data_IF_646378747820
#
_entry.id   IF_646378747820
#
_cell.length_a   1.000
_cell.length_b   1.000
_cell.length_c   1.000
_cell.angle_alpha   90.00
_cell.angle_beta   90.00
_cell.angle_gamma   90.00
#
_symmetry.space_group_name_H-M   'P 1'
#
loop_
_entity.id
_entity.type
_entity.pdbx_description
1 polymer ?
#
# COMPACT_ATOMS: atom_id res chain seq x y z
N UNK A 1 -28.83 -53.38 39.21
CA UNK A 1 -28.95 -52.62 37.45
C UNK A 1 -29.98 -51.41 38.06
N UNK A 2 -29.38 -50.70 37.59
CA UNK A 2 -30.07 -48.78 37.34
C UNK A 2 -29.28 -48.13 37.60
N UNK A 3 -28.15 -47.34 36.51
CA UNK A 3 -27.53 -46.24 36.21
C UNK A 3 -28.13 -45.85 35.38
N UNK A 4 -27.89 -46.03 34.16
CA UNK A 4 -28.38 -45.67 32.95
C UNK A 4 -29.21 -44.46 32.21
N UNK A 5 -30.47 -44.69 32.77
CA UNK A 5 -31.43 -43.29 32.11
C UNK A 5 -31.18 -41.91 32.82
N UNK A 6 -30.28 -41.52 33.75
CA UNK A 6 -29.97 -40.32 34.02
C UNK A 6 -28.75 -39.86 33.38
N UNK A 7 -27.85 -40.57 33.04
CA UNK A 7 -26.54 -40.23 32.05
C UNK A 7 -27.47 -39.24 30.44
N UNK A 8 -28.10 -40.39 30.07
CA UNK A 8 -28.75 -39.98 28.52
C UNK A 8 -29.64 -38.25 28.69
N UNK A 9 -30.03 -38.35 29.88
CA UNK A 9 -31.26 -36.91 29.82
C UNK A 9 -30.01 -35.61 29.76
N UNK A 10 -28.95 -36.12 30.65
CA UNK A 10 -27.86 -34.46 30.79
C UNK A 10 -27.31 -34.47 29.56
N UNK A 11 -27.09 -35.47 28.91
CA UNK A 11 -26.32 -35.43 27.32
C UNK A 11 -27.51 -34.55 26.32
N UNK A 12 -28.80 -34.85 26.33
CA UNK A 12 -29.17 -34.43 25.64
C UNK A 12 -29.96 -33.08 26.42
N UNK A 13 -29.95 -32.42 27.07
CA UNK A 13 -30.05 -30.83 28.03
C UNK A 13 -29.03 -30.06 27.42
N UNK A 14 -27.40 -30.98 27.03
CA UNK A 14 -26.49 -29.57 27.24
C UNK A 14 -26.02 -29.79 25.52
N UNK A 15 -26.94 -30.43 24.69
CA UNK A 15 -27.11 -30.02 23.06
C UNK A 15 -28.08 -29.29 22.47
N UNK A 16 -28.84 -28.92 23.53
CA UNK A 16 -29.98 -27.96 22.75
C UNK A 16 -29.54 -26.33 23.68
N UNK A 17 -28.94 -26.13 24.05
CA UNK A 17 -28.10 -24.95 24.98
C UNK A 17 -26.90 -24.41 23.95
N UNK A 18 -26.34 -25.14 22.91
CA UNK A 18 -25.23 -24.85 22.24
C UNK A 18 -25.67 -24.50 20.92
N UNK A 19 -26.64 -24.99 20.06
CA UNK A 19 -27.32 -24.50 18.93
C UNK A 19 -27.96 -23.02 18.60
N UNK A 20 -28.31 -22.46 19.32
CA UNK A 20 -29.21 -21.14 19.47
C UNK A 20 -27.74 -20.15 19.25
N UNK A 21 -26.43 -20.06 20.25
CA UNK A 21 -25.47 -19.56 19.98
C UNK A 21 -24.56 -19.76 18.77
N UNK A 22 -24.44 -20.87 18.46
CA UNK A 22 -23.44 -21.04 16.80
C UNK A 22 -24.58 -20.52 16.12
N UNK A 23 -25.94 -20.41 16.07
CA UNK A 23 -26.53 -19.65 15.02
C UNK A 23 -26.11 -18.35 14.54
N UNK A 24 -26.75 -17.74 15.44
CA UNK A 24 -26.14 -16.38 16.16
C UNK A 24 -24.69 -15.40 15.69
N UNK A 25 -23.94 -17.02 15.61
CA UNK A 25 -22.46 -16.63 16.00
C UNK A 25 -22.34 -16.80 13.84
N UNK A 26 -23.52 -17.69 13.56
CA UNK A 26 -23.11 -17.72 11.64
C UNK A 26 -23.68 -16.52 11.37
N UNK A 27 -24.72 -16.38 11.51
CA UNK A 27 -25.37 -15.47 11.50
C UNK A 27 -25.09 -14.00 11.37
N UNK A 28 -23.94 -13.79 12.73
CA UNK A 28 -23.00 -12.52 12.26
C UNK A 28 -22.05 -12.60 11.91
N UNK A 29 -21.14 -13.25 11.51
CA UNK A 29 -20.07 -14.14 10.41
C UNK A 29 -20.98 -13.63 9.27
N UNK A 30 -21.59 -13.77 9.02
CA UNK A 30 -22.53 -13.54 7.05
C UNK A 30 -22.14 -12.33 7.32
N UNK A 31 -23.30 -11.49 8.02
CA UNK A 31 -23.50 -10.12 8.11
C UNK A 31 -22.01 -9.64 8.08
N UNK A 32 -21.47 -10.07 9.15
CA UNK A 32 -19.68 -8.78 8.25
C UNK A 32 -18.93 -9.13 6.98
N UNK A 33 -19.07 -10.03 6.67
CA UNK A 33 -18.69 -10.83 5.21
C UNK A 33 -19.34 -9.86 4.18
N UNK A 34 -20.78 -9.77 4.23
CA UNK A 34 -21.45 -8.97 3.17
C UNK A 34 -21.24 -7.02 3.56
N UNK A 35 -21.07 -6.82 4.78
CA UNK A 35 -20.48 -5.63 5.45
C UNK A 35 -19.07 -5.45 4.57
N UNK A 36 -18.27 -6.16 4.20
CA UNK A 36 -16.88 -6.06 3.56
C UNK A 36 -17.08 -5.93 2.43
N UNK A 37 -17.93 -6.66 1.51
CA UNK A 37 -18.21 -7.04 0.28
C UNK A 37 -18.57 -5.22 -0.02
N UNK A 38 -19.47 -4.71 0.65
CA UNK A 38 -20.04 -3.31 0.63
C UNK A 38 -19.16 -2.53 0.70
N UNK A 39 -18.07 -2.86 1.46
CA UNK A 39 -17.09 -1.40 1.67
C UNK A 39 -16.11 -1.44 0.72
N UNK A 40 -15.68 -2.45 0.13
CA UNK A 40 -15.05 -2.60 -1.01
C UNK A 40 -15.50 -2.29 -2.19
N UNK A 41 -17.04 -2.69 -2.57
CA UNK A 41 -17.71 -2.12 -3.70
C UNK A 41 -17.66 -0.81 -3.58
N UNK A 42 -18.18 0.06 -2.12
CA UNK A 42 -18.25 1.42 -2.33
C UNK A 42 -16.95 1.74 -2.69
N UNK A 43 -15.05 1.19 -2.40
CA UNK A 43 -13.70 1.83 -2.55
C UNK A 43 -13.68 1.65 -4.09
N UNK A 44 -14.12 0.61 -4.44
CA UNK A 44 -13.38 0.24 -5.90
C UNK A 44 -14.12 1.72 -6.71
N UNK A 45 -15.52 1.53 -6.48
CA UNK A 45 -16.11 2.21 -7.17
C UNK A 45 -16.09 4.07 -7.09
N UNK A 46 -15.84 4.42 -5.90
CA UNK A 46 -15.57 5.97 -5.76
C UNK A 46 -14.39 6.60 -6.13
N UNK A 47 -12.87 5.12 -5.57
CA UNK A 47 -11.50 5.47 -5.47
C UNK A 47 -10.56 4.69 -6.45
N UNK A 48 -11.19 3.65 -7.05
CA UNK A 48 -10.21 2.72 -7.93
C UNK A 48 -10.31 3.66 -9.31
N UNK A 49 -8.55 4.27 -9.86
CA UNK A 49 -8.48 4.89 -10.85
C UNK A 49 -8.70 4.30 -12.20
N UNK A 50 -8.33 3.10 -12.05
CA UNK A 50 -8.87 2.28 -13.54
C UNK A 50 -10.02 2.08 -13.79
N UNK A 51 -11.19 2.41 -13.04
CA UNK A 51 -12.75 1.92 -13.28
C UNK A 51 -13.25 3.25 -14.17
N UNK A 52 -12.37 4.11 -14.48
CA UNK A 52 -13.00 5.45 -15.37
C UNK A 52 -12.35 4.93 -16.70
N UNK A 53 -13.53 4.36 -17.18
CA UNK A 53 -13.31 3.45 -19.15
C UNK A 53 -14.68 2.85 -18.99
N UNK A 54 -15.57 2.30 -18.19
CA UNK A 54 -16.71 1.56 -18.23
C UNK A 54 -16.51 0.17 -18.96
N UNK A 55 -15.55 -0.19 -19.15
CA UNK A 55 -14.72 -1.46 -19.86
C UNK A 55 -14.97 -2.58 -18.52
N UNK A 56 -15.27 -2.35 -17.67
CA UNK A 56 -15.07 -3.27 -16.38
C UNK A 56 -16.43 -3.65 -15.54
N UNK A 57 -16.89 -4.90 -15.65
CA UNK A 57 -18.14 -5.03 -15.17
C UNK A 57 -18.21 -5.39 -13.53
N UNK A 58 -17.91 -4.54 -12.96
CA UNK A 58 -17.44 -4.22 -11.79
C UNK A 58 -18.63 -4.84 -10.46
N UNK A 59 -20.33 -4.11 -10.82
CA UNK A 59 -21.08 -3.87 -10.45
C UNK A 59 -21.85 -5.59 -10.39
N UNK A 60 -21.31 -6.33 -11.77
CA UNK A 60 -22.01 -7.55 -11.75
C UNK A 60 -21.09 -8.70 -11.23
N UNK A 61 -19.99 -8.38 -11.27
CA UNK A 61 -18.74 -9.42 -10.38
C UNK A 61 -19.15 -8.89 -8.90
N UNK A 62 -19.49 -8.08 -8.59
CA UNK A 62 -19.88 -7.82 -7.11
C UNK A 62 -21.16 -8.48 -6.56
N UNK A 63 -21.93 -8.13 -7.46
CA UNK A 63 -23.31 -9.27 -7.28
C UNK A 63 -23.18 -10.48 -7.21
N UNK A 64 -22.32 -11.56 -7.71
CA UNK A 64 -22.01 -12.73 -8.07
C UNK A 64 -21.35 -13.18 -6.81
N UNK A 65 -20.19 -11.91 -6.54
CA UNK A 65 -19.28 -12.53 -5.04
C UNK A 65 -20.24 -12.19 -3.66
N UNK A 66 -21.68 -11.38 -3.92
CA UNK A 66 -22.16 -11.50 -3.14
C UNK A 66 -23.32 -12.47 -3.07
N UNK A 67 -23.39 -13.03 -3.82
CA UNK A 67 -24.14 -14.88 -4.09
C UNK A 67 -23.49 -15.47 -3.53
N UNK A 68 -21.76 -15.64 -4.09
CA UNK A 68 -21.32 -16.93 -3.52
C UNK A 68 -21.07 -16.41 -1.80
N UNK A 69 -20.73 -15.47 -1.41
CA UNK A 69 -20.35 -15.20 -0.05
C UNK A 69 -21.69 -15.99 0.89
N UNK A 70 -23.26 -15.67 0.48
CA UNK A 70 -24.06 -16.34 1.02
C UNK A 70 -23.83 -17.71 1.01
N UNK A 71 -23.40 -18.34 -0.04
CA UNK A 71 -23.12 -19.68 0.01
C UNK A 71 -21.77 -19.94 0.25
N UNK A 72 -20.99 -19.49 1.02
CA UNK A 72 -19.73 -19.69 1.94
C UNK A 72 -19.66 -19.89 2.90
N UNK A 73 -19.05 -21.41 3.14
CA UNK A 73 -19.34 -21.50 4.77
C UNK A 73 -17.92 -21.48 5.82
N UNK A 74 -17.40 -20.56 5.34
CA UNK A 74 -15.98 -20.22 6.43
C UNK A 74 -15.07 -18.82 5.54
N UNK A 75 -14.45 -18.58 6.37
CA UNK A 75 -13.74 -17.12 6.50
C UNK A 75 -12.61 -17.67 5.24
N UNK A 76 -12.31 -18.20 4.92
CA UNK A 76 -11.24 -19.24 3.63
C UNK A 76 -11.83 -18.87 2.80
N UNK A 77 -13.00 -20.06 2.51
CA UNK A 77 -14.03 -19.28 1.61
C UNK A 77 -14.69 -17.96 0.64
N UNK A 78 -14.58 -17.41 2.06
CA UNK A 78 -14.67 -15.63 1.60
C UNK A 78 -13.77 -14.84 1.23
N UNK A 79 -12.61 -14.94 1.66
CA UNK A 79 -11.14 -14.69 1.51
C UNK A 79 -10.91 -14.95 -0.10
N UNK A 80 -11.18 -15.95 -0.48
CA UNK A 80 -11.42 -17.00 -2.00
C UNK A 80 -11.82 -15.89 -2.92
N UNK A 81 -12.82 -15.44 -2.51
CA UNK A 81 -14.05 -14.78 -3.56
C UNK A 81 -13.85 -13.67 -3.67
N UNK A 82 -13.50 -12.78 -2.63
CA UNK A 82 -12.90 -11.53 -2.43
C UNK A 82 -11.58 -11.52 -3.56
N UNK A 83 -10.79 -12.26 -3.09
CA UNK A 83 -9.40 -12.35 -4.55
C UNK A 83 -9.68 -12.58 -5.90
N UNK A 84 -11.01 -13.15 -6.40
CA UNK A 84 -11.67 -13.47 -7.13
C UNK A 84 -12.79 -11.70 -8.00
N UNK A 85 -13.05 -11.66 -6.79
CA UNK A 85 -13.63 -10.28 -7.35
C UNK A 85 -12.76 -9.04 -7.41
N UNK A 86 -11.69 -8.98 -6.90
CA UNK A 86 -10.94 -7.79 -6.83
C UNK A 86 -9.80 -8.18 -8.38
N UNK A 87 -9.46 -9.53 -8.43
CA UNK A 87 -8.65 -10.08 -10.34
C UNK A 87 -9.90 -9.31 -11.02
N UNK A 88 -11.23 -9.35 -10.90
CA UNK A 88 -11.37 -8.42 -12.60
C UNK A 88 -11.17 -7.22 -12.61
N UNK A 89 -10.53 -6.79 -11.67
CA UNK A 89 -10.10 -5.09 -12.04
C UNK A 89 -9.35 -5.08 -12.89
N UNK A 90 -7.98 -6.10 -12.95
CA UNK A 90 -6.62 -6.54 -13.91
C UNK A 90 -5.69 -5.37 -13.35
N UNK A 91 -5.67 -4.72 -12.13
CA UNK A 91 -4.58 -4.34 -11.73
C UNK A 91 -3.76 -4.94 -10.67
N UNK A 92 -2.12 -4.93 -10.88
CA UNK A 92 -1.43 -5.91 -9.75
C UNK A 92 -1.56 -4.94 -8.83
N UNK A 93 -1.96 -3.75 -8.45
CA UNK A 93 -1.78 -3.72 -7.16
C UNK A 93 -3.18 -3.81 -6.15
N UNK A 94 -4.24 -3.99 -7.09
CA UNK A 94 -5.07 -4.57 -6.42
C UNK A 94 -5.60 -5.63 -6.13
N UNK A 95 -5.23 -6.00 -5.62
CA UNK A 95 -5.23 -7.60 -4.97
C UNK A 95 -5.30 -7.92 -3.53
N UNK A 96 -5.56 -9.22 -3.55
CA UNK A 96 -5.67 -10.04 -2.08
C UNK A 96 -4.07 -10.26 -1.48
N UNK A 97 -3.53 -9.80 -0.52
CA UNK A 97 -2.13 -10.45 0.17
C UNK A 97 -2.90 -11.80 1.42
N UNK A 98 -2.59 -12.74 1.55
CA UNK A 98 -1.61 -13.32 2.64
C UNK A 98 -1.03 -13.12 3.07
N UNK A 99 -1.11 -13.23 4.12
CA UNK A 99 0.09 -12.74 4.97
C UNK A 99 1.28 -13.99 4.90
N UNK A 100 2.22 -13.64 4.02
CA UNK A 100 3.04 -14.95 3.72
C UNK A 100 3.95 -14.54 5.55
N UNK A 101 4.49 -15.64 5.13
CA UNK A 101 5.52 -16.31 6.24
C UNK A 101 6.89 -16.10 5.97
N UNK A 102 7.33 -15.04 5.25
CA UNK A 102 7.99 -14.56 4.50
C UNK A 102 9.40 -14.18 5.30
N UNK A 103 10.07 -14.52 5.56
CA UNK A 103 11.58 -13.94 6.29
C UNK A 103 11.79 -12.85 5.55
N UNK A 104 11.48 -11.57 6.19
CA UNK A 104 12.15 -10.37 5.96
C UNK A 104 13.65 -10.26 6.54
N UNK A 105 14.92 -10.24 5.89
CA UNK A 105 16.12 -10.37 7.41
C UNK A 105 15.68 -9.38 8.36
N UNK A 106 15.85 -10.19 9.36
CA UNK A 106 15.55 -8.99 10.64
C UNK A 106 16.49 -7.90 10.97
N UNK A 107 15.62 -6.72 10.37
CA UNK A 107 16.38 -5.17 10.34
C UNK A 107 15.49 -4.48 11.65
N UNK A 108 16.71 -4.79 12.72
CA UNK A 108 16.10 -3.39 13.68
C UNK A 108 16.52 -1.98 14.22
N UNK A 109 15.33 -1.88 14.37
CA UNK A 109 15.18 -0.43 14.58
C UNK A 109 16.52 0.33 15.35
N UNK A 110 16.78 1.40 14.62
CA UNK A 110 18.28 2.28 15.34
C UNK A 110 18.46 3.60 14.40
N UNK A 111 18.92 4.52 14.88
CA UNK A 111 19.31 5.64 14.39
C UNK A 111 19.71 5.41 12.95
N UNK A 112 19.92 6.31 11.97
CA UNK A 112 20.12 6.52 10.56
C UNK A 112 21.99 6.73 10.62
N UNK A 113 22.23 5.64 9.91
CA UNK A 113 24.01 5.74 9.58
C UNK A 113 24.14 6.13 8.63
N UNK A 114 25.16 6.82 8.15
CA UNK A 114 26.07 6.84 7.31
C UNK A 114 27.63 6.32 7.29
N UNK A 115 27.66 5.89 6.39
CA UNK A 115 29.32 5.27 5.98
C UNK A 115 29.49 5.04 4.91
N UNK A 116 30.79 5.62 4.38
CA UNK A 116 31.71 5.19 3.04
C UNK A 116 32.89 4.37 2.99
N UNK A 117 32.90 3.74 1.42
CA UNK A 117 33.78 3.07 1.54
C UNK A 117 34.31 2.98 0.33
N UNK A 118 35.38 3.78 -0.09
CA UNK A 118 36.05 4.21 -1.34
C UNK A 118 35.48 5.38 -1.69
N UNK A 119 34.26 4.37 -3.12
CA UNK A 119 33.28 5.73 -4.15
C UNK A 119 31.86 5.42 -3.62
N UNK A 120 32.02 4.35 -2.75
CA UNK A 120 30.29 4.06 -2.55
C UNK A 120 29.82 4.88 -0.76
N UNK A 121 28.95 5.87 -0.88
CA UNK A 121 28.42 6.29 0.39
C UNK A 121 26.97 5.04 0.59
N UNK A 122 26.61 4.63 1.85
CA UNK A 122 25.77 3.98 2.15
C UNK A 122 24.95 5.18 3.23
N UNK A 123 23.83 5.19 2.89
CA UNK A 123 23.39 6.01 4.33
C UNK A 123 21.66 4.93 4.28
N UNK A 124 22.25 3.93 5.70
CA UNK A 124 21.18 3.14 6.39
C UNK A 124 19.91 4.06 6.97
N UNK A 125 18.63 3.34 6.63
CA UNK A 125 17.98 4.07 7.71
C UNK A 125 16.64 3.18 7.53
N UNK A 126 16.58 2.40 8.88
CA UNK A 126 15.48 1.42 9.06
C UNK A 126 14.71 2.19 10.48
N UNK A 127 14.82 3.49 10.88
CA UNK A 127 13.49 3.83 11.70
C UNK A 127 13.34 5.56 11.05
N UNK A 128 11.86 5.44 10.66
CA UNK A 128 11.37 6.55 9.98
C UNK A 128 11.51 7.91 11.71
N UNK A 129 11.13 7.57 12.59
CA UNK A 129 10.82 8.31 13.63
C UNK A 129 12.39 8.78 14.50
N UNK A 130 13.63 7.28 14.07
CA UNK A 130 14.81 8.13 14.62
C UNK A 130 15.52 9.16 13.53
N UNK A 131 14.76 9.59 12.75
CA UNK A 131 15.32 10.99 12.26
C UNK A 131 15.38 12.17 13.22
N UNK A 132 14.77 12.42 14.31
CA UNK A 132 15.14 13.49 14.86
C UNK A 132 16.09 12.75 15.89
N UNK A 133 16.72 11.46 15.73
CA UNK A 133 18.30 11.43 16.78
C UNK A 133 19.16 12.26 16.41
N UNK A 134 19.88 13.15 16.87
CA UNK A 134 21.36 13.99 16.26
C UNK A 134 22.06 12.53 15.44
N UNK A 135 22.30 11.80 15.86
CA UNK A 135 23.29 10.81 14.82
C UNK A 135 22.37 10.74 13.80
N UNK A 136 20.96 10.17 13.80
CA UNK A 136 20.52 10.52 12.41
C UNK A 136 20.52 11.73 11.55
N UNK A 137 20.54 12.85 12.57
CA UNK A 137 20.12 14.11 11.67
C UNK A 137 22.01 14.33 11.20
N UNK A 138 23.17 13.76 11.36
CA UNK A 138 24.51 14.13 11.24
C UNK A 138 24.50 13.28 9.99
N UNK A 139 23.92 11.67 10.16
CA UNK A 139 24.09 11.19 8.95
C UNK A 139 23.45 11.52 7.63
N UNK A 140 22.04 12.28 7.51
CA UNK A 140 21.95 12.78 6.75
C UNK A 140 22.31 13.89 6.44
N UNK A 141 22.81 14.80 7.10
CA UNK A 141 23.62 16.04 6.69
C UNK A 141 25.08 14.96 5.38
N UNK A 142 25.91 14.50 6.72
CA UNK A 142 26.98 13.74 5.76
C UNK A 142 26.62 13.00 4.59
N UNK A 143 25.70 12.42 4.40
CA UNK A 143 25.11 11.28 2.87
C UNK A 143 25.03 13.25 2.01
N UNK A 144 24.18 14.06 2.25
CA UNK A 144 23.59 15.75 1.44
C UNK A 144 25.35 16.07 0.99
N UNK A 145 26.38 16.12 1.86
CA UNK A 145 27.62 16.92 1.42
C UNK A 145 28.85 15.88 0.78
N UNK A 146 28.71 14.57 1.17
CA UNK A 146 29.76 13.73 0.85
C UNK A 146 29.60 13.51 -0.85
N UNK A 147 31.44 13.16 -0.96
CA UNK A 147 31.79 13.38 -2.53
C UNK A 147 32.14 11.70 -3.43
N UNK A 148 31.53 10.75 -2.83
CA UNK A 148 30.99 9.55 -3.23
C UNK A 148 30.54 9.55 -4.75
N UNK A 149 30.86 8.59 -5.61
CA UNK A 149 30.34 8.68 -7.13
C UNK A 149 29.10 8.03 -6.84
N UNK A 150 28.51 7.10 -5.51
CA UNK A 150 27.47 6.44 -5.61
C UNK A 150 27.34 6.56 -4.78
N UNK A 151 26.08 6.61 -4.47
CA UNK A 151 24.74 6.53 -3.19
C UNK A 151 23.79 5.36 -3.33
N UNK A 152 23.92 4.77 -2.07
CA UNK A 152 22.91 3.56 -1.64
C UNK A 152 21.88 4.48 -0.32
N UNK A 153 20.92 4.63 -0.81
CA UNK A 153 19.96 4.68 0.55
C UNK A 153 19.47 3.34 0.40
N UNK A 154 19.48 2.91 1.82
CA UNK A 154 18.76 1.43 2.25
C UNK A 154 17.88 2.07 3.13
N UNK A 155 16.69 1.85 2.69
CA UNK A 155 15.38 2.48 3.67
C UNK A 155 14.43 0.86 3.73
N UNK A 156 15.05 -0.03 3.45
CA UNK A 156 14.65 -1.01 3.96
C UNK A 156 14.19 -0.69 5.95
N UNK A 157 12.76 -0.76 6.49
CA UNK A 157 12.48 -0.69 7.44
C UNK A 157 12.17 -2.13 8.23
N UNK A 158 11.83 -2.13 9.58
CA UNK A 158 11.39 -2.61 10.48
C UNK A 158 10.06 -3.37 10.83
N UNK A 159 9.32 -2.42 10.68
CA UNK A 159 7.91 -2.36 10.89
C UNK A 159 7.26 -1.39 10.06
N UNK A 160 6.05 -1.60 9.45
CA UNK A 160 5.26 -0.58 8.73
C UNK A 160 5.24 1.17 10.10
N UNK A 161 5.82 2.04 8.54
CA UNK A 161 5.45 3.40 9.20
C UNK A 161 4.08 4.24 9.39
N UNK A 162 4.24 4.67 10.09
CA UNK A 162 2.92 5.20 10.90
C UNK A 162 3.02 7.16 9.81
N UNK A 163 1.92 7.77 9.36
CA UNK A 163 2.15 8.52 8.60
C UNK A 163 2.93 9.59 8.77
N UNK A 164 2.78 10.13 10.30
CA UNK A 164 3.76 11.41 10.71
C UNK A 164 5.51 10.43 10.89
N UNK A 165 5.73 9.42 10.58
CA UNK A 165 7.03 8.66 10.73
C UNK A 165 7.31 8.74 9.54
N UNK A 166 6.50 8.50 8.30
CA UNK A 166 6.63 8.67 6.63
C UNK A 166 7.06 10.30 6.51
N UNK A 167 6.14 11.22 7.05
CA UNK A 167 6.87 12.75 6.63
C UNK A 167 7.83 13.34 7.19
N UNK A 168 7.76 12.93 8.31
CA UNK A 168 9.20 13.10 8.80
C UNK A 168 10.50 13.01 7.97
N UNK A 169 10.36 11.29 7.65
CA UNK A 169 11.75 11.09 6.94
C UNK A 169 11.81 11.50 5.42
N UNK A 170 10.65 11.60 4.88
CA UNK A 170 10.60 12.02 3.74
C UNK A 170 10.88 13.77 3.33
N UNK A 171 10.91 14.56 4.50
CA UNK A 171 11.63 15.81 4.79
C UNK A 171 12.82 15.22 5.20
N UNK A 172 13.45 14.61 5.70
CA UNK A 172 14.70 14.19 6.14
C UNK A 172 15.65 13.83 5.25
N UNK A 173 14.89 12.93 3.63
CA UNK A 173 15.61 12.71 2.97
C UNK A 173 15.76 13.62 1.59
N UNK A 174 15.19 14.77 1.63
CA UNK A 174 14.61 15.94 0.62
C UNK A 174 16.13 16.43 0.35
N UNK A 175 16.97 16.81 1.03
CA UNK A 175 18.58 17.32 1.23
C UNK A 175 19.26 16.16 0.39
N UNK A 176 18.96 14.82 0.60
CA UNK A 176 19.99 14.04 0.17
C UNK A 176 19.85 13.60 -1.18
N UNK A 177 18.13 13.13 -1.61
CA UNK A 177 17.72 13.52 -3.03
C UNK A 177 18.38 14.39 -3.95
N UNK A 178 18.33 15.65 -3.23
CA UNK A 178 18.37 16.59 -4.27
C UNK A 178 20.06 16.99 -4.27
N UNK A 179 21.04 16.61 -3.60
CA UNK A 179 22.20 16.30 -3.79
C UNK A 179 22.71 15.34 -4.76
N UNK A 180 22.08 14.35 -5.34
CA UNK A 180 22.53 13.69 -6.04
C UNK A 180 22.40 14.21 -7.48
N UNK A 181 21.53 15.16 -7.71
CA UNK A 181 21.00 15.83 -9.31
C UNK A 181 22.10 16.73 -9.65
N UNK A 182 22.38 17.20 -10.96
CA UNK A 182 22.36 18.24 -11.57
C UNK A 182 21.62 18.50 -12.36
N UNK A 183 20.53 18.43 -12.94
CA UNK A 183 19.48 19.04 -13.25
C UNK A 183 18.10 18.51 -12.51
N UNK A 184 17.19 19.85 -12.63
CA UNK A 184 15.76 19.35 -12.31
C UNK A 184 14.98 18.03 -12.83
N UNK A 185 14.30 17.63 -11.98
CA UNK A 185 13.90 16.27 -12.45
C UNK A 185 12.42 16.38 -12.21
N UNK A 186 10.87 16.60 -12.94
CA UNK A 186 10.12 16.19 -12.84
C UNK A 186 9.39 14.97 -12.74
N UNK A 187 8.56 14.75 -11.59
CA UNK A 187 8.12 13.72 -10.86
C UNK A 187 6.78 12.78 -12.05
N UNK A 188 6.13 12.15 -11.33
CA UNK A 188 5.09 11.56 -11.81
C UNK A 188 3.69 12.63 -10.86
N UNK A 189 2.71 12.69 -11.59
CA UNK A 189 1.36 13.42 -11.04
C UNK A 189 0.87 12.66 -10.54
N UNK A 190 0.55 12.81 -9.01
CA UNK A 190 -0.46 11.62 -8.38
C UNK A 190 -1.82 11.85 -9.27
N UNK A 191 -2.17 10.73 -9.41
CA UNK A 191 -3.66 10.85 -10.11
C UNK A 191 -4.72 9.70 -9.12
N UNK A 192 -6.14 10.40 -8.77
CA UNK A 192 -6.86 9.67 -7.83
C UNK A 192 -8.27 10.28 -8.63
N UNK A 193 -9.19 9.47 -8.02
CA UNK A 193 -11.03 9.22 -8.44
C UNK A 193 -11.54 9.91 -7.76
N UNK A 194 -12.16 10.92 -7.40
CA UNK A 194 -12.74 11.66 -6.76
C UNK A 194 -14.52 11.63 -6.93
N UNK A 195 -15.04 11.38 -5.61
CA UNK A 195 -16.83 11.38 -5.93
C UNK A 195 -17.09 12.46 -4.93
N UNK A 196 -17.53 13.49 -5.85
CA UNK A 196 -18.34 14.25 -4.81
C UNK A 196 -19.88 14.17 -5.12
N UNK A 197 -20.66 13.03 -4.28
CA UNK A 197 -21.55 12.88 -3.98
C UNK A 197 -22.18 11.95 -5.18
N UNK A 198 -23.29 12.21 -6.06
CA UNK A 198 -23.99 11.19 -6.89
C UNK A 198 -23.77 12.34 -8.08
N UNK A 199 -23.23 11.71 -9.43
CA UNK A 199 -23.37 12.68 -10.87
C UNK A 199 -24.89 12.69 -10.92
N UNK A 200 -25.82 13.96 -11.16
CA UNK A 200 -26.72 14.55 -11.53
C UNK A 200 -26.56 14.84 -12.89
N UNK A 201 -27.09 14.38 -14.40
CA UNK A 201 -27.28 14.56 -15.72
C UNK A 201 -28.58 15.34 -16.30
N UNK A 202 -29.20 15.74 -15.45
CA UNK A 202 -30.37 16.52 -15.32
C UNK A 202 -30.35 18.03 -15.80
N UNK A 203 -31.38 18.87 -16.51
CA UNK A 203 -31.32 20.06 -16.81
C UNK A 203 -30.55 20.98 -15.71
N UNK A 204 -31.33 20.46 -14.48
CA UNK A 204 -31.17 21.70 -13.21
C UNK A 204 -29.21 20.90 -12.22
N UNK A 205 -28.77 20.29 -12.88
CA UNK A 205 -27.33 20.15 -12.36
C UNK A 205 -26.82 21.44 -11.78
N UNK A 206 -26.52 21.71 -10.49
CA UNK A 206 -25.45 22.12 -10.00
C UNK A 206 -24.01 22.17 -10.64
N UNK A 207 -23.19 20.77 -11.31
CA UNK A 207 -21.99 20.80 -11.54
C UNK A 207 -21.41 20.65 -10.30
N UNK A 208 -22.16 20.91 -8.70
CA UNK A 208 -20.94 20.51 -7.72
C UNK A 208 -20.76 19.32 -7.63
N UNK A 209 -21.99 18.01 -7.98
CA UNK A 209 -22.21 16.91 -7.66
C UNK A 209 -21.44 16.41 -9.03
N UNK A 210 -20.20 15.40 -8.77
CA UNK A 210 -19.40 14.58 -10.24
C UNK A 210 -18.52 13.50 -9.41
N UNK A 211 -18.33 12.57 -10.68
CA UNK A 211 -17.43 11.74 -10.10
C UNK A 211 -16.19 12.44 -11.40
N UNK A 212 -14.83 12.22 -10.89
CA UNK A 212 -13.69 12.63 -11.86
C UNK A 212 -12.56 12.21 -11.73
N UNK A 213 -11.50 11.57 -12.63
CA UNK A 213 -9.87 11.66 -12.12
C UNK A 213 -9.63 12.87 -11.89
N UNK A 214 -9.02 13.51 -10.86
CA UNK A 214 -8.03 14.57 -10.66
C UNK A 214 -6.76 13.88 -10.47
N UNK A 215 -5.79 14.59 -11.69
CA UNK A 215 -4.11 14.49 -11.54
C UNK A 215 -3.48 16.23 -10.90
N UNK A 216 -3.07 15.65 -10.26
CA UNK A 216 -2.45 16.73 -9.23
C UNK A 216 -1.35 17.38 -10.11
N UNK A 217 -0.52 18.50 -9.68
CA UNK A 217 0.81 19.01 -10.21
C UNK A 217 1.75 17.84 -9.93
N UNK A 218 2.92 17.61 -11.00
CA UNK A 218 3.56 17.01 -10.80
C UNK A 218 4.64 17.16 -9.94
N UNK A 219 5.09 16.95 -9.29
CA UNK A 219 6.06 17.19 -8.25
C UNK A 219 7.46 17.20 -8.95
N UNK A 220 8.89 18.72 -8.60
CA UNK A 220 9.95 18.60 -9.36
C UNK A 220 10.95 18.80 -8.20
N UNK A 221 11.95 18.23 -8.38
CA UNK A 221 12.77 18.04 -7.30
C UNK A 221 14.12 19.03 -8.32
N UNK A 222 14.57 19.58 -7.44
CA UNK A 222 15.45 20.72 -7.72
C UNK A 222 17.23 20.05 -7.54
N UNK A 223 17.96 20.33 -8.14
CA UNK A 223 19.44 20.47 -7.53
C UNK A 223 19.69 21.03 -6.02
N UNK A 224 21.05 20.72 -5.26
CA UNK A 224 21.12 21.25 -3.97
C UNK A 224 22.30 22.64 -4.91
N UNK A 225 22.76 23.76 -4.52
CA UNK A 225 23.81 24.52 -4.49
C UNK A 225 24.76 23.60 -4.55
N UNK A 226 26.17 23.27 -5.83
CA UNK A 226 26.71 23.05 -5.68
C UNK A 226 26.56 21.29 -5.45
N UNK A 227 25.61 20.91 -5.67
CA UNK A 227 25.33 19.63 -5.67
C UNK A 227 25.92 18.79 -6.92
N UNK A 228 26.52 17.76 -6.81
CA UNK A 228 27.20 16.95 -7.53
C UNK A 228 26.21 15.60 -8.27
N UNK A 229 26.11 15.16 -9.36
CA UNK A 229 25.51 14.32 -10.04
C UNK A 229 25.96 12.62 -9.51
N UNK A 230 24.98 11.73 -8.89
CA UNK A 230 25.88 10.99 -8.06
C UNK A 230 24.67 9.38 -8.83
N UNK A 231 25.48 8.20 -8.86
CA UNK A 231 24.34 7.10 -8.84
C UNK A 231 23.99 6.99 -7.51
N UNK A 232 22.33 6.96 -7.52
CA UNK A 232 21.24 6.27 -6.61
C UNK A 232 21.31 5.11 -6.94
N UNK A 233 21.25 4.06 -5.57
CA UNK A 233 20.51 3.01 -5.75
C UNK A 233 19.75 3.16 -4.32
N UNK A 234 18.76 2.33 -4.42
CA UNK A 234 17.82 2.45 -3.31
C UNK A 234 17.16 1.33 -2.82
N UNK A 235 16.92 0.20 -2.22
CA UNK A 235 17.05 -0.59 -1.08
C UNK A 235 15.73 -0.47 -0.24
N UNK A 236 14.51 -1.47 -1.04
CA UNK A 236 13.23 -1.51 -0.14
C UNK A 236 13.40 -2.52 0.06
N UNK A 237 12.23 -2.86 1.04
CA UNK A 237 11.41 -3.71 1.80
C UNK A 237 9.65 -3.13 2.00
N UNK A 238 8.97 -4.50 2.69
CA UNK A 238 7.46 -4.21 2.39
C UNK A 238 7.06 -3.15 3.62
N UNK A 239 8.42 -2.53 4.31
CA UNK A 239 7.97 -1.88 5.43
C UNK A 239 8.63 -0.35 5.06
N UNK A 240 9.32 -0.02 3.57
CA UNK A 240 10.24 0.91 3.08
C UNK A 240 8.97 1.89 3.59
N UNK A 241 9.33 3.05 3.72
CA UNK A 241 9.29 3.94 3.21
C UNK A 241 9.68 4.62 1.87
N UNK A 242 8.71 4.99 0.89
CA UNK A 242 9.05 5.27 -0.30
C UNK A 242 9.49 6.34 -0.68
N UNK A 243 10.49 7.26 -0.91
CA UNK A 243 10.48 8.82 -1.12
C UNK A 243 9.34 8.91 -1.99
N UNK A 244 8.58 9.95 -2.12
CA UNK A 244 8.10 10.59 -3.44
C UNK A 244 8.49 10.86 -4.56
N UNK A 245 9.59 11.32 -4.54
CA UNK A 245 10.83 11.77 -5.73
C UNK A 245 11.26 10.25 -6.35
N UNK A 246 11.08 9.35 -5.78
CA UNK A 246 11.84 8.24 -6.23
C UNK A 246 11.76 8.14 -7.90
N UNK A 247 10.45 7.65 -7.64
CA UNK A 247 9.46 7.53 -9.37
C UNK A 247 10.28 8.41 -10.38
N UNK A 248 10.25 10.15 -9.98
CA UNK A 248 10.70 10.68 -10.99
C UNK A 248 12.48 10.30 -11.01
N UNK A 249 12.90 10.18 -10.28
CA UNK A 249 14.77 10.04 -9.92
C UNK A 249 14.77 8.38 -11.58
N UNK A 250 14.16 7.47 -10.73
CA UNK A 250 14.27 6.37 -11.61
C UNK A 250 14.05 6.33 -13.31
N UNK A 251 12.99 7.70 -13.43
CA UNK A 251 12.39 7.64 -15.18
C UNK A 251 13.63 8.51 -15.77
N UNK A 252 13.81 9.23 -14.88
CA UNK A 252 15.29 10.16 -15.53
C UNK A 252 16.34 9.43 -15.79
N UNK A 253 16.55 8.16 -15.03
CA UNK A 253 17.94 7.23 -15.38
C UNK A 253 18.73 7.53 -14.31
N UNK A 254 18.37 7.64 -13.06
CA UNK A 254 19.18 8.78 -11.52
C UNK A 254 19.30 8.12 -10.69
N UNK A 255 18.44 7.22 -10.36
CA UNK A 255 17.90 5.92 -9.43
C UNK A 255 17.71 4.92 -10.06
N UNK A 256 18.37 3.46 -9.30
CA UNK A 256 18.16 2.29 -9.46
C UNK A 256 17.18 1.42 -8.32
N UNK A 257 16.15 0.92 -8.30
CA UNK A 257 15.67 0.48 -7.29
C UNK A 257 16.10 -1.47 -6.97
N UNK A 258 15.82 -1.73 -6.00
CA UNK A 258 16.53 -2.83 -5.52
C UNK A 258 15.48 -3.19 -4.42
N UNK A 259 14.60 -4.18 -4.40
CA UNK A 259 13.72 -4.86 -3.33
C UNK A 259 13.64 -6.12 -2.99
N UNK A 260 14.09 -5.94 -1.44
CA UNK A 260 13.85 -7.03 -0.67
C UNK A 260 12.63 -7.82 -0.33
N UNK A 261 11.83 -9.23 -0.98
CA UNK A 261 10.72 -9.43 -0.71
C UNK A 261 9.69 -8.49 -1.62
N UNK A 262 8.49 -7.71 -1.63
CA UNK A 262 7.72 -6.50 -1.68
C UNK A 262 8.17 -5.43 -0.98
N UNK A 263 7.30 -4.47 -1.97
CA UNK A 263 7.56 -2.70 -1.68
C UNK A 263 6.21 -2.20 -2.08
N UNK A 264 5.76 -1.38 -0.90
CA UNK A 264 4.48 -0.45 -1.16
C UNK A 264 4.64 0.46 -2.15
N UNK A 265 4.69 -0.14 -3.63
CA UNK A 265 5.02 1.06 -4.62
C UNK A 265 3.65 1.97 -5.09
N UNK A 266 2.43 1.26 -4.57
CA UNK A 266 1.21 1.24 -5.27
C UNK A 266 0.73 2.37 -4.09
N UNK A 267 -0.17 3.46 -3.97
CA UNK A 267 -1.13 4.53 -2.96
C UNK A 267 -2.12 3.17 -3.26
N UNK A 268 -2.64 2.46 -1.77
CA UNK A 268 -3.35 1.49 -1.43
C UNK A 268 -3.85 2.07 -0.69
N UNK A 269 -5.67 1.16 -0.26
CA UNK A 269 -6.35 1.13 0.73
C UNK A 269 -6.21 -0.45 1.40
N UNK A 270 -6.04 -0.92 2.64
CA UNK A 270 -6.15 -2.07 3.01
C UNK A 270 -7.07 -1.96 3.57
N UNK A 271 -8.04 -3.73 3.69
CA UNK A 271 -9.24 -4.30 4.27
C UNK A 271 -8.65 -5.23 4.65
N UNK A 272 -8.89 -5.37 6.43
CA UNK A 272 -8.79 -7.02 6.51
C UNK A 272 -9.57 -7.81 6.37
N UNK A 273 -9.11 -8.93 6.29
CA UNK A 273 -10.24 -10.12 5.71
C UNK A 273 -10.76 -11.37 7.58
N UNK A 274 -11.59 -11.94 7.26
CA UNK A 274 -11.78 -12.90 8.58
C UNK A 274 -10.73 -13.57 8.76
N UNK A 275 -10.18 -14.18 7.77
CA UNK A 275 -9.03 -15.47 7.66
C UNK A 275 -7.83 -14.42 7.89
N UNK A 276 -7.41 -13.29 8.20
CA UNK A 276 -6.36 -12.38 8.40
C UNK A 276 -5.83 -12.37 7.10
N UNK A 277 -6.23 -12.61 5.77
CA UNK A 277 -5.73 -12.46 4.79
C UNK A 277 -5.87 -10.81 4.81
N UNK A 278 -5.48 -9.79 3.60
CA UNK A 278 -5.96 -8.25 3.57
C UNK A 278 -6.36 -7.95 2.00
N UNK A 279 -7.08 -7.58 1.83
CA UNK A 279 -7.52 -6.77 0.60
C UNK A 279 -7.26 -6.10 0.19
N UNK A 280 -5.94 -5.31 -0.83
CA UNK A 280 -5.68 -4.68 -0.93
C UNK A 280 -6.33 -3.72 -2.38
N UNK A 281 -6.68 -2.35 -2.22
CA UNK A 281 -7.44 -1.57 -3.09
C UNK A 281 -6.76 -0.78 -3.56
N UNK A 282 -6.18 0.15 -4.68
CA UNK A 282 -6.11 0.87 -5.10
C UNK A 282 -6.35 2.28 -5.23
N UNK A 283 -5.92 2.93 -4.26
CA UNK A 283 -7.09 4.38 -4.44
C UNK A 283 -6.29 5.76 -5.02
N UNK A 284 -5.14 5.84 -6.05
CA UNK A 284 -4.31 6.25 -6.51
C UNK A 284 -3.27 6.18 -7.47
N UNK A 285 -2.99 6.25 -8.85
CA UNK A 285 -1.82 6.22 -9.75
C UNK A 285 -0.93 7.27 -9.94
N UNK A 286 0.34 7.04 -10.33
CA UNK A 286 1.31 7.78 -10.65
C UNK A 286 1.51 7.86 -12.08
N UNK A 287 1.25 9.78 -12.59
CA UNK A 287 0.71 9.22 -14.06
C UNK A 287 2.08 10.54 -14.86
N UNK A 288 2.91 9.66 -15.30
CA UNK A 288 3.96 10.97 -16.15
C UNK A 288 3.30 12.11 -17.34
N UNK A 289 3.57 13.13 -17.40
CA UNK A 289 3.03 14.00 -18.36
C UNK A 289 2.44 13.49 -19.81
N UNK A 290 2.93 12.33 -20.05
CA UNK A 290 2.69 11.75 -21.62
C UNK A 290 1.60 10.38 -21.24
N UNK A 291 1.12 10.65 -20.19
CA UNK A 291 0.50 9.74 -19.25
C UNK A 291 0.48 7.89 -19.06
N UNK A 292 1.83 8.19 -19.17
CA UNK A 292 2.27 6.56 -18.87
C UNK A 292 1.92 6.35 -17.35
N UNK A 293 2.45 5.22 -16.65
CA UNK A 293 2.90 4.83 -15.81
C UNK A 293 4.00 5.53 -14.98
N UNK A 294 3.68 6.27 -13.93
CA UNK A 294 4.95 7.09 -13.09
C UNK A 294 4.79 6.04 -11.85
N UNK A 295 4.93 5.05 -11.84
CA UNK A 295 4.57 3.87 -10.34
C UNK A 295 6.52 3.42 -10.54
N UNK A 296 6.82 3.57 -8.96
CA UNK A 296 8.44 2.95 -9.24
C UNK A 296 8.32 1.32 -9.71
N UNK A 297 9.21 0.81 -9.97
CA UNK A 297 9.28 -0.41 -10.59
C UNK A 297 10.86 -1.31 -9.63
N UNK A 298 10.72 -2.19 -9.62
CA UNK A 298 11.56 -2.81 -9.10
C UNK A 298 12.64 -2.78 -10.25
N UNK A 299 13.69 -2.75 -10.20
CA UNK A 299 15.25 -2.95 -11.25
C UNK A 299 15.41 -4.50 -11.10
N UNK A 300 15.82 -4.91 -12.44
CA UNK A 300 16.34 -6.79 -12.22
C UNK A 300 18.09 -6.12 -12.35
N UNK A 301 18.22 -6.82 -10.89
CA UNK A 301 19.36 -6.84 -10.77
C UNK A 301 20.14 -8.43 -11.71
#
# INVERSE_FOLDING_TARGET
MTVVPTLRRIVLATCLAVAPASLAAQDAAQWQRITILGELWAEVTFAHPWLTGGTTAWDAATIAALDATLRAPSDSAFSAIVGTLLATLDDPATTRLVPAAIGDATVTSAPARFAREGRIGVLQVSDPLATFDPASQAAFTQASRDSADRLVLDLRGAAPAESYGTAILNGALEPVLRSVLDTTVTGAAERRRVAYGFDNVGAFSSGQYRMALETGAAPCLTPLPRARPRELVVVLNRFSVVPPALGALQQAGRARVVVEGSAPFAAVQEHPLPDGSVARVRVADLVLPDGRSGEVVADTV
#
